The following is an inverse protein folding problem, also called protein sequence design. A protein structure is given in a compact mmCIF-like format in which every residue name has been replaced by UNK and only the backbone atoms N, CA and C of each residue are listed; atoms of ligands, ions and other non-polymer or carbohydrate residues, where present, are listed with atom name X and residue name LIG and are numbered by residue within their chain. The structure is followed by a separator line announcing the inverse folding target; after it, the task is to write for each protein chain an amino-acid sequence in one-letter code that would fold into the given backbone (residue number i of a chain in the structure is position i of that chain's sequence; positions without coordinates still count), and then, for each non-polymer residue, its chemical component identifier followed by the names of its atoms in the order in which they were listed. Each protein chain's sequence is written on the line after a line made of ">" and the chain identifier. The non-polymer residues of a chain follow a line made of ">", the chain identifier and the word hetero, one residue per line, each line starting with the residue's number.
data_IF_151362600858
#
_entry.id   IF_151362600858
#
_cell.length_a   1.000
_cell.length_b   1.000
_cell.length_c   1.000
_cell.angle_alpha   90.00
_cell.angle_beta   90.00
_cell.angle_gamma   90.00
#
_symmetry.space_group_name_H-M   'P 1'
#
loop_
_entity.id
_entity.type
_entity.pdbx_description
1 polymer ?
#
# COMPACT_ATOMS: atom_id res chain seq x y z
N UNK A 1 2.83 24.89 -5.06
CA UNK A 1 2.56 24.38 -3.91
C UNK A 1 0.80 23.80 -3.54
N UNK A 2 0.63 22.36 -3.75
CA UNK A 2 -0.96 21.88 -3.66
C UNK A 2 -1.08 21.79 -2.25
N UNK A 3 -2.01 22.77 -1.98
CA UNK A 3 -2.05 22.88 -0.38
C UNK A 3 -3.24 21.53 0.42
N UNK A 4 -2.27 21.42 1.68
CA UNK A 4 -3.00 20.23 2.27
C UNK A 4 -4.41 20.82 3.05
N UNK A 5 -5.60 20.51 2.65
CA UNK A 5 -6.42 20.75 3.46
C UNK A 5 -7.01 19.99 4.78
N UNK A 6 -6.25 20.56 5.78
CA UNK A 6 -6.40 20.02 6.96
C UNK A 6 -7.81 20.02 7.58
N UNK A 7 -8.97 19.33 8.00
CA UNK A 7 -9.77 18.99 8.43
C UNK A 7 -9.60 18.53 9.28
N UNK A 8 -10.29 19.19 11.26
CA UNK A 8 -9.41 18.72 12.15
C UNK A 8 -9.71 17.38 12.89
N UNK A 9 -8.69 17.31 13.61
CA UNK A 9 -8.21 15.86 14.34
C UNK A 9 -8.66 14.72 14.50
N UNK A 10 -10.73 15.22 14.33
CA UNK A 10 -11.52 14.09 15.04
C UNK A 10 -11.79 13.55 13.51
N UNK A 11 -11.84 14.28 11.95
CA UNK A 11 -12.07 13.60 11.10
C UNK A 11 -11.11 13.24 10.08
N UNK A 12 -10.96 12.55 8.81
CA UNK A 12 -10.32 12.40 7.28
C UNK A 12 -10.55 13.23 6.86
N UNK A 13 -8.84 13.12 6.75
CA UNK A 13 -8.25 14.14 5.55
C UNK A 13 -7.70 13.57 4.80
N UNK A 14 -6.81 14.40 3.42
CA UNK A 14 -6.96 13.48 2.39
C UNK A 14 -5.34 14.37 1.99
N UNK A 15 -4.38 13.27 1.40
CA UNK A 15 -2.72 13.78 0.84
C UNK A 15 -2.78 13.44 -0.47
N UNK A 16 -2.23 14.03 -1.27
CA UNK A 16 -1.94 13.75 -2.58
C UNK A 16 -0.62 13.17 -2.95
N UNK A 17 -0.45 12.03 -3.31
CA UNK A 17 0.97 11.27 -3.41
C UNK A 17 1.53 10.56 -5.28
N UNK A 18 2.66 11.35 -5.52
CA UNK A 18 2.64 10.59 -6.74
C UNK A 18 2.97 9.86 -7.27
N UNK A 19 2.08 8.94 -8.66
CA UNK A 19 2.72 7.65 -8.96
C UNK A 19 3.12 8.14 -10.39
N UNK A 20 4.51 8.56 -10.91
CA UNK A 20 4.74 9.29 -11.86
C UNK A 20 5.18 7.75 -12.73
N UNK A 21 5.62 8.17 -13.91
CA UNK A 21 5.74 7.54 -15.16
C UNK A 21 7.42 6.89 -14.92
N UNK A 22 7.50 5.81 -15.60
CA UNK A 22 6.57 4.45 -15.84
C UNK A 22 6.09 3.77 -14.76
N UNK A 23 5.01 3.33 -15.29
CA UNK A 23 4.42 2.41 -14.37
C UNK A 23 3.45 2.03 -13.23
N UNK A 24 2.93 3.37 -13.67
CA UNK A 24 1.33 3.77 -12.72
C UNK A 24 1.04 3.85 -12.17
N UNK A 25 0.49 2.37 -13.01
CA UNK A 25 -1.08 1.54 -12.80
C UNK A 25 -0.68 0.80 -11.38
N UNK A 26 0.94 0.47 -11.72
CA UNK A 26 1.59 -0.85 -10.70
C UNK A 26 1.95 0.10 -9.53
N UNK A 27 2.21 1.30 -9.16
CA UNK A 27 2.47 1.85 -7.97
C UNK A 27 0.95 2.53 -7.62
N UNK A 28 0.20 2.54 -8.23
CA UNK A 28 -1.16 3.02 -7.89
C UNK A 28 -1.72 1.76 -7.52
N UNK A 29 -1.81 0.80 -7.77
CA UNK A 29 -1.92 -0.72 -7.12
C UNK A 29 -1.25 -0.85 -5.78
N UNK A 30 0.23 -0.83 -5.67
CA UNK A 30 0.86 -0.65 -4.54
C UNK A 30 -0.04 0.57 -3.72
N UNK A 31 0.05 1.49 -3.52
CA UNK A 31 -0.03 2.53 -2.99
C UNK A 31 -2.29 2.37 -3.04
N UNK A 32 -2.51 1.54 -3.23
CA UNK A 32 -4.09 1.46 -3.39
C UNK A 32 -4.35 0.27 -2.12
N UNK A 33 -3.28 -0.73 -2.06
CA UNK A 33 -2.24 -2.07 -1.20
C UNK A 33 -2.39 -1.67 -0.19
N UNK A 34 -1.59 -0.50 0.33
CA UNK A 34 -0.82 -0.16 0.88
C UNK A 34 -1.87 0.69 2.01
N UNK A 35 -2.76 1.89 1.33
CA UNK A 35 -3.62 2.78 1.77
C UNK A 35 -4.31 1.45 2.70
N UNK A 36 -5.11 0.89 1.80
CA UNK A 36 -6.59 -0.06 2.15
C UNK A 36 -5.59 -0.54 4.04
N UNK A 37 -4.21 -1.35 3.60
CA UNK A 37 -3.39 -1.90 4.47
C UNK A 37 -3.95 -1.16 6.27
N UNK A 38 -3.68 -0.02 5.69
CA UNK A 38 -3.55 1.18 7.12
C UNK A 38 -4.82 2.22 7.20
N UNK A 39 -5.82 1.65 6.50
CA UNK A 39 -7.54 2.21 6.89
C UNK A 39 -8.28 3.03 6.09
N UNK A 40 -6.80 3.59 4.87
CA UNK A 40 -7.28 4.74 4.39
C UNK A 40 -7.86 3.90 2.75
N UNK A 41 -8.14 4.98 2.21
CA UNK A 41 -8.86 4.92 0.86
C UNK A 41 -8.18 5.74 -0.28
N UNK A 42 -7.34 4.91 -1.33
CA UNK A 42 -7.18 5.45 -2.24
C UNK A 42 -7.54 5.69 -4.04
N UNK A 43 -7.57 7.03 -4.16
CA UNK A 43 -8.37 7.32 -5.58
C UNK A 43 -7.75 8.04 -6.38
N UNK A 44 -7.13 7.04 -7.53
CA UNK A 44 -6.21 7.11 -8.88
C UNK A 44 -7.03 7.74 -9.52
N UNK A 45 -6.04 9.36 -9.85
CA UNK A 45 -6.30 10.03 -10.77
C UNK A 45 -4.84 9.88 -11.90
N UNK A 46 -5.60 8.82 -12.76
CA UNK A 46 -4.72 8.65 -13.71
C UNK A 46 -3.74 9.55 -14.77
N UNK A 47 -4.61 10.79 -15.27
CA UNK A 47 -4.24 12.02 -16.38
C UNK A 47 -3.57 12.81 -15.64
N UNK A 48 -3.56 12.96 -13.98
CA UNK A 48 -2.93 14.29 -13.13
C UNK A 48 -1.83 13.56 -12.59
N UNK A 49 -1.27 11.98 -12.26
CA UNK A 49 -0.13 11.49 -12.30
C UNK A 49 -0.16 11.45 -11.05
N UNK A 50 -0.86 11.21 -10.31
CA UNK A 50 -1.52 11.29 -8.59
C UNK A 50 -2.33 10.29 -8.03
N UNK A 51 -2.09 9.89 -7.21
CA UNK A 51 -3.31 9.13 -6.26
C UNK A 51 -3.80 10.25 -4.79
N UNK A 52 -4.87 10.18 -4.91
CA UNK A 52 -5.52 11.14 -3.52
C UNK A 52 -5.76 9.48 -2.29
N UNK A 53 -4.96 9.76 -1.11
CA UNK A 53 -5.68 8.94 -0.31
C UNK A 53 -5.76 9.89 1.14
N UNK A 54 -7.35 9.41 1.68
CA UNK A 54 -8.32 9.78 2.06
C UNK A 54 -8.15 8.61 3.69
N UNK A 55 -7.81 9.82 4.78
CA UNK A 55 -7.54 8.81 5.77
C UNK A 55 -7.31 9.64 7.10
N UNK A 56 -7.32 9.40 8.47
CA UNK A 56 -6.48 10.04 9.37
C UNK A 56 -5.18 10.25 9.42
N UNK A 57 -4.92 11.09 10.43
CA UNK A 57 -3.22 12.22 9.89
C UNK A 57 -2.35 10.61 10.49
N UNK A 58 -2.24 10.01 11.29
CA UNK A 58 -1.16 9.07 11.45
C UNK A 58 -1.47 8.23 10.67
N UNK A 59 -2.13 7.24 9.72
CA UNK A 59 -2.45 6.77 9.14
C UNK A 59 -2.39 6.93 7.62
N UNK A 60 -2.27 8.30 7.11
CA UNK A 60 -1.69 8.96 5.93
C UNK A 60 -0.64 9.26 5.89
N UNK A 61 0.12 9.15 7.33
CA UNK A 61 2.05 9.27 7.38
C UNK A 61 2.09 8.04 7.23
N UNK A 62 1.45 6.89 7.48
CA UNK A 62 2.11 5.73 7.75
C UNK A 62 1.87 5.19 6.42
N UNK A 63 1.07 5.71 5.61
CA UNK A 63 0.65 5.06 4.13
C UNK A 63 2.07 5.90 3.15
N UNK A 64 2.53 6.79 3.37
CA UNK A 64 3.42 7.97 2.24
C UNK A 64 4.54 7.72 2.74
N UNK A 65 5.06 6.73 4.38
CA UNK A 65 6.04 6.44 4.41
C UNK A 65 6.30 4.62 4.03
N UNK A 66 5.33 4.26 4.28
CA UNK A 66 5.43 2.78 3.64
C UNK A 66 5.49 2.63 2.18
N UNK A 67 4.49 3.64 1.63
CA UNK A 67 4.40 3.25 -0.17
C UNK A 67 5.87 3.77 -0.69
N UNK A 68 6.33 5.13 0.28
CA UNK A 68 7.97 5.25 0.02
C UNK A 68 9.30 4.66 -0.21
N UNK A 69 8.87 3.88 1.28
CA UNK A 69 9.68 2.69 1.50
C UNK A 69 9.29 1.18 0.54
N UNK A 70 8.20 0.59 -0.09
CA UNK A 70 8.16 -0.56 -0.80
C UNK A 70 8.51 0.14 -1.95
N UNK A 71 8.45 1.34 -2.14
CA UNK A 71 8.33 1.38 -3.77
C UNK A 71 10.13 1.48 -4.07
N UNK A 72 10.91 2.21 -3.32
CA UNK A 72 12.32 2.09 -3.30
C UNK A 72 12.99 0.21 -3.17
N UNK A 73 12.28 -0.05 -2.30
CA UNK A 73 13.12 -1.41 -2.37
C UNK A 73 12.38 -2.24 -3.56
N UNK A 74 11.13 -2.20 -3.91
CA UNK A 74 10.52 -2.71 -5.59
C UNK A 74 11.08 -2.34 -6.47
N UNK A 75 11.52 -1.30 -6.69
CA UNK A 75 12.75 -0.38 -7.91
C UNK A 75 13.80 -1.04 -7.52
N UNK A 76 14.77 -1.55 -6.65
CA UNK A 76 15.88 -1.38 -5.93
C UNK A 76 16.02 -3.37 -6.61
N UNK A 77 15.28 -3.85 -5.99
CA UNK A 77 14.60 -5.78 -6.40
C UNK A 77 14.91 -6.14 -7.73
N UNK A 78 13.98 -4.83 -8.50
CA UNK A 78 13.60 -5.13 -10.26
C UNK A 78 14.80 -4.67 -10.77
N UNK A 79 15.77 -3.94 -10.70
CA UNK A 79 16.95 -3.22 -11.42
C UNK A 79 18.01 -4.22 -11.00
N UNK A 80 18.12 -5.01 -10.06
CA UNK A 80 18.98 -6.19 -9.66
C UNK A 80 18.15 -7.50 -10.68
N UNK A 81 17.30 -7.62 -10.44
CA UNK A 81 16.18 -9.24 -11.38
C UNK A 81 17.03 -8.60 -13.09
N UNK A 82 16.48 -7.48 -13.30
CA UNK A 82 16.55 -6.94 -14.79
C UNK A 82 18.02 -7.01 -15.17
N UNK A 83 19.44 -6.78 -14.91
CA UNK A 83 20.17 -7.25 -14.72
C UNK A 83 20.72 -8.06 -15.20
N UNK A 84 20.51 -9.04 -14.43
CA UNK A 84 20.82 -10.65 -14.64
C UNK A 84 20.24 -11.14 -15.69
N UNK A 85 18.84 -10.70 -16.13
CA UNK A 85 17.75 -10.71 -17.57
C UNK A 85 18.70 -10.31 -18.70
N UNK A 86 19.51 -8.91 -18.44
CA UNK A 86 20.04 -8.34 -19.81
C UNK A 86 21.92 -9.43 -20.05
N UNK A 87 22.21 -9.55 -18.57
CA UNK A 87 23.24 -10.68 -18.70
C UNK A 87 23.30 -12.10 -18.91
N UNK A 88 21.89 -12.62 -19.00
CA UNK A 88 21.41 -13.47 -19.66
C UNK A 88 21.00 -13.13 -21.34
N UNK A 89 21.48 -11.88 -21.91
CA UNK A 89 20.86 -12.14 -23.34
C UNK A 89 19.57 -11.42 -23.74
N UNK A 90 18.85 -11.30 -22.61
CA UNK A 90 17.47 -10.01 -23.09
C UNK A 90 17.71 -8.78 -23.26
N UNK A 91 17.36 -8.39 -24.62
CA UNK A 91 17.79 -6.89 -25.16
C UNK A 91 16.46 -6.13 -25.06
N UNK A 92 14.93 -6.96 -24.79
CA UNK A 92 14.09 -5.73 -24.25
C UNK A 92 13.19 -6.25 -22.60
N UNK A 93 12.79 -5.46 -22.15
CA UNK A 93 12.60 -5.68 -20.97
C UNK A 93 11.81 -4.90 -20.27
N UNK A 94 10.82 -4.26 -20.99
CA UNK A 94 9.93 -3.06 -20.51
C UNK A 94 8.46 -4.74 -20.43
N UNK A 95 8.27 -5.38 -20.62
CA UNK A 95 7.25 -6.15 -20.55
C UNK A 95 7.22 -7.06 -19.28
N UNK A 96 9.13 -7.22 -19.28
CA UNK A 96 9.44 -7.79 -17.16
C UNK A 96 9.07 -6.58 -16.14
N UNK A 97 9.54 -5.51 -16.03
CA UNK A 97 9.29 -4.38 -15.87
C UNK A 97 8.02 -4.41 -15.46
N UNK A 98 6.92 -4.17 -16.34
CA UNK A 98 5.74 -4.18 -15.97
C UNK A 98 5.41 -5.38 -14.88
N UNK A 99 5.79 -6.13 -15.87
CA UNK A 99 4.83 -7.37 -14.99
C UNK A 99 5.81 -7.89 -13.48
N UNK A 100 6.78 -7.49 -13.53
CA UNK A 100 7.45 -7.12 -11.94
C UNK A 100 6.92 -6.47 -11.27
N UNK A 101 6.83 -5.29 -11.58
CA UNK A 101 5.99 -4.24 -10.64
C UNK A 101 4.34 -4.94 -10.32
N UNK A 102 3.47 -5.14 -11.25
CA UNK A 102 2.43 -5.70 -11.37
C UNK A 102 2.08 -6.79 -10.07
N UNK A 103 3.22 -7.80 -9.93
CA UNK A 103 3.38 -9.20 -9.32
C UNK A 103 3.51 -8.64 -8.24
N UNK A 104 4.41 -7.59 -8.16
CA UNK A 104 5.16 -6.83 -6.60
C UNK A 104 4.08 -6.34 -5.89
N UNK A 105 3.17 -5.61 -6.62
CA UNK A 105 1.91 -4.80 -5.61
C UNK A 105 0.98 -6.05 -5.52
N UNK A 106 0.58 -6.80 -6.58
CA UNK A 106 -0.13 -7.48 -5.96
C UNK A 106 0.12 -8.66 -4.92
N UNK A 107 1.16 -8.76 -4.73
CA UNK A 107 1.84 -10.24 -3.49
C UNK A 107 1.81 -9.40 -2.37
N UNK A 108 2.14 -8.17 -2.42
CA UNK A 108 2.26 -7.33 -1.16
C UNK A 108 0.79 -6.72 -0.61
N UNK A 109 -0.48 -6.46 -1.69
CA UNK A 109 -1.48 -6.09 -1.13
C UNK A 109 -1.91 -7.91 -0.46
N UNK A 110 -1.62 -8.63 -0.91
CA UNK A 110 -2.09 -9.76 -0.19
C UNK A 110 -1.47 -10.26 1.22
N UNK A 111 -0.11 -9.78 1.11
CA UNK A 111 0.55 -9.71 2.32
C UNK A 111 0.20 -8.82 3.51
N UNK A 112 -0.45 -7.80 3.06
CA UNK A 112 -0.68 -6.68 4.10
C UNK A 112 -1.80 -7.12 4.60
N UNK A 113 -3.01 -7.12 3.64
CA UNK A 113 -4.48 -7.89 4.52
C UNK A 113 -4.42 -9.07 5.36
N UNK A 114 -3.49 -9.66 4.70
CA UNK A 114 -3.39 -10.89 5.72
C UNK A 114 -2.72 -10.43 6.96
N UNK A 115 -1.58 -10.10 7.10
CA UNK A 115 -1.23 -9.06 7.88
C UNK A 115 -2.28 -8.19 9.06
N UNK A 116 -3.08 -7.46 8.39
CA UNK A 116 -4.00 -7.05 9.24
C UNK A 116 -4.98 -7.14 9.78
N UNK A 117 -5.65 -8.41 8.82
CA UNK A 117 -6.51 -9.35 9.57
C UNK A 117 -6.33 -10.06 10.55
N UNK A 118 -4.72 -10.75 10.82
CA UNK A 118 -3.96 -11.36 11.59
C UNK A 118 -4.05 -10.43 13.08
N UNK A 119 -3.76 -8.92 12.71
CA UNK A 119 -3.52 -8.43 14.26
C UNK A 119 -5.00 -7.53 14.42
N UNK A 120 -5.78 -7.82 13.62
CA UNK A 120 -7.64 -7.12 13.79
C UNK A 120 -8.21 -8.21 14.97
N UNK A 121 -7.89 -10.00 14.37
CA UNK A 121 -8.19 -11.37 14.78
C UNK A 121 -7.61 -10.95 16.17
N UNK A 122 -6.54 -10.93 16.52
CA UNK A 122 -5.75 -11.05 17.37
C UNK A 122 -6.14 -10.17 18.94
N UNK A 123 -6.40 -8.98 18.34
CA UNK A 123 -6.51 -7.87 18.92
C UNK A 123 -8.66 -7.88 19.22
N UNK A 124 -9.43 -8.66 19.16
CA UNK A 124 -10.66 -9.38 19.33
C UNK A 124 -10.81 -10.26 20.00
N UNK A 125 -9.88 -10.87 20.31
CA UNK A 125 -9.76 -12.34 20.40
C UNK A 125 -8.78 -12.44 21.89
N UNK A 126 -8.67 -11.16 22.51
CA UNK A 126 -7.79 -11.31 24.09
C UNK A 126 -8.87 -11.32 24.98
N UNK A 127 -9.27 -12.36 25.62
CA UNK A 127 -9.97 -12.28 26.87
C UNK A 127 -9.32 -11.63 27.78
N UNK A 128 -10.32 -10.23 28.35
CA UNK A 128 -9.66 -9.64 29.12
C UNK A 128 -9.38 -10.22 30.14
N UNK A 129 -7.98 -9.88 30.89
CA UNK A 129 -6.95 -10.50 31.45
C UNK A 129 -7.82 -9.35 32.61
N UNK A 130 -8.53 -10.07 34.36
CA UNK A 130 -9.03 -9.92 35.25
C UNK A 130 -7.98 -9.28 35.78
N UNK A 131 -7.75 -7.96 35.31
CA UNK A 131 -6.39 -7.07 36.16
C UNK A 131 -5.81 -5.95 35.25
N UNK A 132 -6.42 -5.73 33.98
CA UNK A 132 -6.05 -4.31 32.78
C UNK A 132 -7.34 -4.16 32.53
N UNK A 133 -7.82 -3.44 33.55
CA UNK A 133 -8.91 -2.66 33.12
C UNK A 133 -8.90 -0.97 32.26
N UNK A 134 -9.10 -1.49 30.52
CA UNK A 134 -8.66 -0.59 29.80
C UNK A 134 -8.26 -1.05 28.33
N UNK A 135 -9.29 -1.30 27.31
CA UNK A 135 -8.61 -0.32 26.04
C UNK A 135 -9.13 -1.47 24.66
N UNK A 136 -8.94 -2.77 24.59
CA UNK A 136 -8.48 -3.21 23.90
C UNK A 136 -9.80 -3.28 22.44
N UNK A 137 -11.29 -4.15 23.88
CA UNK A 137 -12.62 -4.29 23.76
C UNK A 137 -12.81 -2.96 23.26
N UNK A 138 -13.12 -1.53 23.14
CA UNK A 138 -12.80 -0.53 22.42
C UNK A 138 -12.74 0.10 21.35
N UNK A 139 -11.37 -0.44 21.20
CA UNK A 139 -10.76 0.07 19.80
C UNK A 139 -11.11 -0.39 18.58
N UNK A 140 -11.62 -1.75 18.67
CA UNK A 140 -12.21 -2.64 17.49
C UNK A 140 -13.28 -1.40 16.99
N UNK A 141 -14.81 -1.09 17.61
CA UNK A 141 -15.28 -0.21 17.21
C UNK A 141 -14.93 1.09 16.89
N UNK A 142 -13.98 1.95 17.71
CA UNK A 142 -13.34 3.13 16.93
C UNK A 142 -12.96 2.91 15.46
N UNK A 143 -12.54 1.63 15.35
CA UNK A 143 -11.35 1.85 13.61
C UNK A 143 -12.88 1.25 13.20
N UNK A 144 -14.21 0.54 13.37
CA UNK A 144 -14.90 0.29 12.33
C UNK A 144 -15.65 1.68 12.24
N UNK A 145 -15.43 2.79 12.85
CA UNK A 145 -16.56 3.88 13.15
C UNK A 145 -15.02 4.74 12.32
N UNK A 146 -14.02 4.68 11.96
CA UNK A 146 -13.20 5.10 11.62
C UNK A 146 -12.99 4.73 10.02
N UNK A 147 -13.02 3.48 9.42
CA UNK A 147 -13.47 3.18 8.15
C UNK A 147 -14.76 3.80 7.68
N UNK A 148 -15.93 4.22 8.36
CA UNK A 148 -17.16 4.43 7.67
C UNK A 148 -16.65 6.02 7.29
N UNK A 149 -15.79 6.80 8.28
CA UNK A 149 -15.68 8.00 8.33
C UNK A 149 -14.94 8.54 6.88
N UNK A 150 -13.82 7.72 6.87
CA UNK A 150 -13.18 7.37 5.71
C UNK A 150 -13.73 6.79 4.29
N UNK A 151 -14.41 6.07 3.93
CA UNK A 151 -15.05 5.76 3.08
C UNK A 151 -16.10 6.70 2.57
N UNK A 152 -16.93 7.56 3.71
CA UNK A 152 -18.01 8.85 3.36
C UNK A 152 -17.35 9.90 3.20
N UNK A 153 -16.27 10.14 3.16
CA UNK A 153 -15.43 11.29 3.03
C UNK A 153 -14.68 10.84 1.74
N UNK A 154 -14.54 9.71 1.54
CA UNK A 154 -13.84 9.21 0.25
C UNK A 154 -15.18 9.47 -1.24
N UNK A 155 -16.11 9.14 -0.94
CA UNK A 155 -17.68 9.40 -1.71
C UNK A 155 -17.44 10.85 -1.92
N UNK A 156 -17.75 11.30 -1.31
CA UNK A 156 -17.94 12.74 -0.99
C UNK A 156 -17.04 13.81 -1.60
N UNK A 157 -15.53 13.20 -1.48
CA UNK A 157 -14.65 13.67 -2.68
C UNK A 157 -15.01 13.85 -3.84
N UNK A 158 -15.03 12.45 -4.07
CA UNK A 158 -15.12 12.08 -5.38
C UNK A 158 -16.17 10.73 -5.41
N UNK A 159 -17.45 11.66 -6.03
CA UNK A 159 -18.53 11.02 -6.12
C UNK A 159 -18.99 9.87 -7.81
N UNK A 160 -18.11 10.90 -8.57
CA UNK A 160 -17.71 9.83 -9.77
C UNK A 160 -16.11 8.90 -9.84
N UNK A 161 -16.00 8.11 -9.01
CA UNK A 161 -15.06 7.19 -9.37
C UNK A 161 -15.27 5.61 -10.51
N UNK A 162 -14.74 5.13 -11.04
CA UNK A 162 -15.09 3.68 -11.59
C UNK A 162 -13.50 3.00 -11.54
N UNK A 163 -14.17 1.81 -11.41
CA UNK A 163 -13.16 0.43 -11.20
C UNK A 163 -12.68 -0.02 -12.22
N UNK A 164 -11.84 0.09 -13.02
CA UNK A 164 -10.84 0.02 -14.01
C UNK A 164 -10.19 -1.13 -13.78
N UNK A 165 -10.00 -1.99 -14.67
CA UNK A 165 -9.22 -3.37 -15.29
C UNK A 165 -8.46 -3.29 -15.97
N UNK A 166 -7.01 -3.91 -14.69
CA UNK A 166 -5.62 -3.44 -15.49
C UNK A 166 -5.32 -4.72 -16.20
N UNK A 167 -4.62 -4.07 -17.54
CA UNK A 167 -4.29 -5.35 -17.98
C UNK A 167 -3.40 -6.34 -17.38
N UNK A 168 -3.25 -7.49 -17.41
CA UNK A 168 -3.05 -8.96 -16.91
C UNK A 168 -1.31 -9.06 -17.44
N UNK A 169 -0.19 -8.77 -16.49
CA UNK A 169 1.26 -9.30 -16.88
C UNK A 169 1.52 -10.07 -17.68
N UNK A 170 2.20 -10.20 -18.86
CA UNK A 170 2.54 -11.05 -19.91
C UNK A 170 4.01 -11.60 -19.73
N UNK A 171 4.53 -11.28 -18.93
CA UNK A 171 6.12 -11.90 -18.86
C UNK A 171 6.17 -12.75 -17.53
N UNK A 172 6.04 -13.68 -17.76
CA UNK A 172 5.73 -14.79 -16.56
C UNK A 172 7.31 -15.14 -15.59
N UNK A 173 8.75 -14.48 -16.04
CA UNK A 173 9.95 -14.48 -14.82
C UNK A 173 9.76 -12.58 -14.41
N UNK A 174 9.16 -11.84 -15.05
CA UNK A 174 9.06 -10.06 -14.60
C UNK A 174 7.77 -11.12 -13.35
N UNK A 175 6.84 -11.87 -13.57
CA UNK A 175 6.08 -12.08 -12.35
C UNK A 175 6.32 -12.73 -11.07
N UNK A 176 7.46 -14.12 -11.46
CA UNK A 176 8.07 -14.62 -10.11
C UNK A 176 8.92 -13.75 -9.89
N UNK A 177 9.99 -13.22 -10.60
CA UNK A 177 10.72 -11.95 -9.79
C UNK A 177 10.12 -11.20 -8.76
N UNK A 178 9.17 -10.65 -9.63
CA UNK A 178 8.36 -9.55 -8.64
C UNK A 178 7.33 -10.09 -7.38
N UNK A 179 6.90 -11.28 -7.60
CA UNK A 179 6.44 -12.25 -6.28
C UNK A 179 7.21 -12.16 -5.26
N UNK A 180 8.17 -12.89 -5.91
CA UNK A 180 9.77 -13.40 -4.81
C UNK A 180 10.50 -12.25 -4.25
N UNK A 181 10.39 -11.08 -5.07
CA UNK A 181 10.60 -9.62 -4.51
C UNK A 181 9.55 -9.40 -3.25
N UNK A 182 8.31 -9.45 -3.86
CA UNK A 182 7.33 -9.08 -2.73
C UNK A 182 7.70 -9.71 -1.29
N UNK A 183 7.51 -11.06 -1.18
CA UNK A 183 8.12 -12.10 -0.03
C UNK A 183 9.30 -11.44 0.61
N UNK A 184 10.32 -10.97 -0.42
CA UNK A 184 10.89 -10.39 0.92
C UNK A 184 11.36 -9.27 1.04
N UNK A 185 10.34 -8.14 0.80
CA UNK A 185 9.84 -7.09 1.50
C UNK A 185 9.37 -6.55 2.65
N UNK A 186 9.95 -5.69 3.40
CA UNK A 186 10.09 -5.03 5.06
C UNK A 186 9.09 -4.10 4.46
N UNK A 187 8.20 -5.16 5.56
CA UNK A 187 6.56 -4.27 5.92
C UNK A 187 6.68 -3.48 7.51
N UNK A 188 6.97 -3.62 7.93
CA UNK A 188 7.54 -3.66 9.39
C UNK A 188 8.39 -2.76 9.97
N UNK A 189 8.57 -2.50 11.31
CA UNK A 189 9.84 -2.19 12.22
C UNK A 189 10.48 -3.28 12.35
N UNK A 190 11.33 -3.71 11.05
CA UNK A 190 12.41 -4.80 11.36
C UNK A 190 14.10 -3.31 11.27
N UNK A 191 14.18 -2.65 12.23
CA UNK A 191 15.32 -2.02 12.39
C UNK A 191 16.61 -3.09 12.06
N UNK A 192 17.73 -2.69 11.68
CA UNK A 192 18.86 -3.40 11.68
C UNK A 192 19.10 -4.69 12.92
N UNK A 193 19.25 -5.76 13.28
CA UNK A 193 19.95 -6.26 14.20
C UNK A 193 20.94 -5.62 14.00
N UNK A 194 21.84 -4.78 14.94
CA UNK A 194 22.94 -4.58 14.70
C UNK A 194 23.27 -5.84 15.60
N UNK A 195 24.09 -6.82 15.30
CA UNK A 195 24.94 -8.04 15.63
C UNK A 195 26.38 -7.14 16.20
N UNK A 196 26.38 -6.77 17.36
CA UNK A 196 27.47 -6.61 18.30
C UNK A 196 28.29 -7.73 18.14
#
# INVERSE_FOLDING_TARGET
>A
TPGAVRIGVDAPGAVRIGVDAPYESAKAVLLDSVASANRCRAVWNSDLGFTTVVGFEPDLEAVELLFTSLLVQGTAAMTKAEAGQRAGGRKRTKTFRQSFLMAYAQRLGSRLAADTERVTAAAGSEPGAEGQEGDTGALLPVLAARDVAVTDTAEQMFPRTTTTRLRGATDAEGWTHGTAAADRARVGRGGPEIRR
#
